data_IF_121753867004
#
_entry.id   IF_121753867004
#
_cell.length_a   1.000
_cell.length_b   1.000
_cell.length_c   1.000
_cell.angle_alpha   90.00
_cell.angle_beta   90.00
_cell.angle_gamma   90.00
#
_symmetry.space_group_name_H-M   'P 1'
#
loop_
_entity.id
_entity.type
_entity.pdbx_description
1 polymer ?
#
# COMPACT_ATOMS: atom_id res chain seq x y z
N UNK A 1 -24.61 -15.69 10.46
CA UNK A 1 -23.89 -15.02 9.16
C UNK A 1 -23.25 -16.15 8.12
N UNK A 2 -23.37 -16.26 6.70
CA UNK A 2 -23.15 -17.26 5.97
C UNK A 2 -21.45 -17.07 5.97
N UNK A 3 -20.73 -17.97 6.06
CA UNK A 3 -19.84 -17.98 5.51
C UNK A 3 -18.79 -17.17 3.79
N UNK A 4 -19.70 -17.15 3.41
CA UNK A 4 -19.50 -16.52 2.06
C UNK A 4 -19.58 -14.70 2.63
N UNK A 5 -20.61 -14.56 3.22
CA UNK A 5 -20.51 -12.87 3.63
C UNK A 5 -19.43 -12.38 4.92
N UNK A 6 -18.66 -13.80 5.34
CA UNK A 6 -17.73 -13.64 6.32
C UNK A 6 -16.03 -13.46 5.86
N UNK A 7 -16.52 -14.34 4.47
CA UNK A 7 -15.03 -14.38 3.85
C UNK A 7 -15.23 -12.91 2.56
N UNK A 8 -16.41 -12.45 2.38
CA UNK A 8 -16.14 -10.99 1.83
C UNK A 8 -15.89 -10.21 2.20
N UNK A 9 -15.96 -10.29 3.78
CA UNK A 9 -15.68 -8.77 4.86
C UNK A 9 -14.57 -9.25 5.50
N UNK A 10 -13.61 -10.33 5.42
CA UNK A 10 -12.59 -10.26 5.86
C UNK A 10 -11.43 -10.14 4.31
N UNK A 11 -11.96 -10.30 3.14
CA UNK A 11 -11.43 -9.94 1.57
C UNK A 11 -11.06 -8.43 1.81
N UNK A 12 -12.34 -8.20 2.18
CA UNK A 12 -12.82 -6.69 2.21
C UNK A 12 -11.51 -5.71 3.28
N UNK A 13 -11.56 -6.70 4.76
CA UNK A 13 -10.96 -5.60 5.41
C UNK A 13 -9.42 -5.89 4.91
N UNK A 14 -8.99 -7.21 4.58
CA UNK A 14 -7.27 -7.32 4.14
C UNK A 14 -6.72 -6.33 3.29
N UNK A 15 -7.51 -6.01 2.19
CA UNK A 15 -7.64 -4.87 1.12
C UNK A 15 -7.30 -4.08 2.07
N UNK A 16 -8.12 -3.29 2.84
CA UNK A 16 -7.85 -2.36 3.17
C UNK A 16 -6.67 -1.52 4.18
N UNK A 17 -6.02 -2.47 4.87
CA UNK A 17 -5.54 -2.53 5.62
C UNK A 17 -3.89 -1.66 5.48
N UNK A 18 -3.96 -2.71 4.58
CA UNK A 18 -2.30 -2.14 3.37
C UNK A 18 -2.21 -0.44 3.06
N UNK A 19 -3.54 -0.19 2.51
CA UNK A 19 -4.17 0.88 2.01
C UNK A 19 -3.93 2.18 3.32
N UNK A 20 -4.07 1.90 4.54
CA UNK A 20 -4.79 2.41 5.60
C UNK A 20 -3.65 2.45 6.05
N UNK A 21 -2.64 1.44 6.28
CA UNK A 21 -1.42 1.70 7.03
C UNK A 21 -0.04 2.52 6.00
N UNK A 22 -0.18 2.67 5.03
CA UNK A 22 0.53 3.16 3.49
C UNK A 22 0.83 4.81 3.51
N UNK A 23 -1.06 4.94 3.65
CA UNK A 23 -1.49 6.24 3.89
C UNK A 23 -0.83 6.99 5.23
N UNK A 24 -1.47 6.18 6.20
CA UNK A 24 -0.84 7.23 7.76
C UNK A 24 0.72 7.15 7.61
N UNK A 25 1.10 6.14 7.34
CA UNK A 25 2.80 6.14 7.62
C UNK A 25 3.49 6.97 6.49
N UNK A 26 2.74 7.09 5.47
CA UNK A 26 3.12 8.46 4.53
C UNK A 26 2.97 9.77 5.07
N UNK A 27 2.11 9.89 5.56
CA UNK A 27 1.49 11.45 6.22
C UNK A 27 1.94 11.82 6.99
N UNK A 28 2.79 10.53 8.01
CA UNK A 28 3.47 10.42 9.50
C UNK A 28 5.10 11.05 8.41
N UNK A 29 5.79 10.24 7.14
CA UNK A 29 6.74 10.56 7.04
C UNK A 29 6.82 11.81 5.85
N UNK A 30 6.06 12.84 5.66
CA UNK A 30 5.75 13.94 5.31
C UNK A 30 5.81 14.63 6.48
N UNK A 31 5.97 15.16 7.49
CA UNK A 31 6.25 15.64 8.56
C UNK A 31 7.89 15.72 8.97
N UNK A 32 8.82 14.80 8.27
CA UNK A 32 9.67 14.99 8.50
C UNK A 32 10.81 14.43 7.04
N UNK A 33 10.06 14.47 6.01
CA UNK A 33 10.24 14.17 4.23
C UNK A 33 11.69 14.30 3.80
N UNK A 34 12.74 14.66 4.42
CA UNK A 34 14.31 15.00 3.85
C UNK A 34 14.67 14.03 4.66
N UNK A 35 14.22 13.31 6.10
CA UNK A 35 14.93 12.24 6.66
C UNK A 35 14.54 10.90 6.54
N UNK A 36 13.06 10.91 5.99
CA UNK A 36 12.48 9.61 6.83
C UNK A 36 12.02 9.14 5.33
N UNK A 37 12.08 9.73 4.06
CA UNK A 37 11.61 9.70 2.74
C UNK A 37 12.01 8.48 1.88
N UNK A 38 13.28 8.33 2.10
CA UNK A 38 14.41 7.42 1.27
C UNK A 38 13.54 5.95 2.19
N UNK A 39 13.94 6.33 3.73
CA UNK A 39 13.49 4.59 3.87
C UNK A 39 12.54 4.35 3.83
N UNK A 40 11.10 5.33 3.44
CA UNK A 40 9.85 4.72 3.00
C UNK A 40 9.52 4.59 2.13
N UNK A 41 10.57 5.02 1.01
CA UNK A 41 10.68 4.55 -0.17
C UNK A 41 10.90 2.47 -0.51
N UNK A 42 11.62 2.26 0.28
CA UNK A 42 12.06 1.07 0.26
C UNK A 42 10.44 -0.31 1.48
N UNK A 43 10.87 0.37 3.06
CA UNK A 43 10.09 -0.18 3.46
C UNK A 43 8.88 -0.22 3.26
N UNK A 44 7.96 0.70 2.44
CA UNK A 44 6.37 0.89 2.19
C UNK A 44 6.27 -0.39 1.26
N UNK A 45 6.82 -0.34 0.09
CA UNK A 45 6.61 -1.34 -0.87
C UNK A 45 6.91 -3.34 -0.12
N UNK A 46 7.81 -3.20 -0.07
CA UNK A 46 8.65 -4.48 1.05
C UNK A 46 7.71 -5.02 1.52
N UNK A 47 7.06 -4.20 2.79
CA UNK A 47 5.94 -4.52 3.64
C UNK A 47 4.46 -5.14 2.99
N UNK A 48 4.60 -3.92 1.76
CA UNK A 48 3.16 -4.70 1.72
C UNK A 48 3.52 -6.10 0.65
N UNK A 49 4.53 -6.33 0.14
CA UNK A 49 4.50 -7.52 -0.67
C UNK A 49 4.62 -8.26 0.45
N UNK A 50 5.28 -8.19 1.54
CA UNK A 50 5.19 -9.46 2.66
C UNK A 50 3.65 -9.27 3.36
N UNK A 51 2.94 -8.36 3.00
CA UNK A 51 1.89 -8.28 3.68
C UNK A 51 0.95 -9.58 2.42
N UNK A 52 1.12 -9.68 1.22
CA UNK A 52 0.67 -9.82 -0.11
C UNK A 52 0.52 -11.40 -0.24
N UNK A 53 1.97 -11.79 0.85
CA UNK A 53 2.28 -13.49 0.71
C UNK A 53 1.63 -13.65 1.66
N UNK A 54 1.90 -13.13 3.43
CA UNK A 54 1.49 -14.02 4.86
C UNK A 54 -0.15 -13.65 4.79
N UNK A 55 -0.97 -12.36 4.89
CA UNK A 55 -1.91 -12.06 4.81
C UNK A 55 -3.16 -12.90 4.61
N UNK A 56 -2.60 -13.96 3.30
CA UNK A 56 -3.73 -14.35 2.87
C UNK A 56 -3.58 -16.19 3.67
N UNK A 57 -2.62 -16.35 3.72
CA UNK A 57 -2.46 -17.54 4.24
C UNK A 57 -2.53 -17.85 5.99
N UNK A 58 -2.27 -16.16 6.60
CA UNK A 58 -3.04 -16.31 8.03
C UNK A 58 -4.43 -15.84 8.06
N UNK A 59 -4.93 -15.58 7.09
CA UNK A 59 -6.61 -15.34 7.41
C UNK A 59 -7.40 -16.42 7.13
N UNK A 60 -6.68 -17.52 5.80
CA UNK A 60 -7.38 -18.93 5.85
C UNK A 60 -6.76 -19.73 7.30
N UNK A 61 -5.76 -19.65 8.08
CA UNK A 61 -5.68 -20.44 9.09
C UNK A 61 -6.80 -20.00 10.29
N UNK A 62 -7.03 -18.68 10.36
CA UNK A 62 -7.54 -17.75 11.34
C UNK A 62 -9.29 -18.64 11.19
N UNK A 63 -9.40 -18.26 9.50
CA UNK A 63 -10.66 -18.27 9.21
C UNK A 63 -10.84 -19.55 8.07
N UNK A 64 -10.87 -21.22 8.73
CA UNK A 64 -10.95 -22.15 7.62
C UNK A 64 -11.73 -22.11 6.94
N UNK A 65 -12.34 -22.45 5.98
CA UNK A 65 -13.75 -22.69 5.28
C UNK A 65 -14.13 -23.92 5.93
N UNK A 66 -15.20 -23.70 5.94
CA UNK A 66 -16.24 -25.02 6.36
C UNK A 66 -16.11 -26.31 5.68
N UNK A 67 -16.23 -27.36 6.20
CA UNK A 67 -15.83 -28.38 5.36
C UNK A 67 -17.64 -28.70 4.89
N UNK A 68 -16.85 -29.55 3.58
CA UNK A 68 -18.09 -29.89 2.68
C UNK A 68 -17.78 -31.04 1.88
N UNK A 69 -19.15 -32.05 1.96
CA UNK A 69 -18.46 -33.44 1.22
C UNK A 69 -19.07 -33.77 0.20
N UNK A 70 -19.45 -32.23 -0.55
CA UNK A 70 -19.53 -32.65 -2.03
C UNK A 70 -17.68 -32.05 -2.60
N UNK A 71 -17.20 -31.14 -1.86
CA UNK A 71 -15.86 -31.08 -2.67
C UNK A 71 -14.91 -32.02 -1.88
N UNK A 72 -15.47 -32.69 -0.83
CA UNK A 72 -14.55 -33.96 -0.29
C UNK A 72 -14.20 -34.96 -1.51
N UNK A 73 -15.06 -35.29 -2.35
CA UNK A 73 -15.13 -36.23 -3.17
C UNK A 73 -14.23 -35.68 -4.88
N UNK A 74 -13.75 -34.94 -4.65
CA UNK A 74 -12.70 -34.69 -5.64
C UNK A 74 -13.09 -34.05 -6.46
N UNK A 75 -14.71 -33.77 -6.75
CA UNK A 75 -15.35 -33.47 -8.19
C UNK A 75 -15.84 -31.74 -8.23
N UNK A 76 -15.11 -30.64 -7.13
CA UNK A 76 -15.33 -29.73 -7.33
C UNK A 76 -14.34 -28.68 -6.87
N UNK A 77 -14.18 -27.64 -8.23
CA UNK A 77 -13.79 -26.88 -7.82
C UNK A 77 -13.69 -26.04 -6.11
N UNK A 78 -12.44 -26.23 -5.28
CA UNK A 78 -13.37 -25.39 -4.54
C UNK A 78 -12.90 -24.18 -4.06
N UNK A 79 -13.37 -23.19 -4.44
CA UNK A 79 -13.42 -21.72 -4.79
C UNK A 79 -13.36 -21.01 -3.14
N UNK A 80 -13.62 -21.46 -1.85
CA UNK A 80 -13.89 -21.14 -0.65
C UNK A 80 -12.18 -20.73 -0.02
N UNK A 81 -12.14 -19.50 0.42
CA UNK A 81 -11.12 -19.00 1.08
C UNK A 81 -10.18 -18.42 -0.09
N UNK A 82 -10.73 -18.06 -1.33
CA UNK A 82 -10.41 -17.78 -2.28
C UNK A 82 -10.25 -16.38 -2.62
N UNK A 83 -11.58 -15.64 -1.67
CA UNK A 83 -11.39 -14.13 -1.52
C UNK A 83 -10.91 -13.73 -0.66
N UNK A 84 -10.40 -14.19 0.30
CA UNK A 84 -9.34 -14.12 1.14
C UNK A 84 -8.23 -13.77 0.87
N UNK A 85 -7.85 -14.89 -0.08
CA UNK A 85 -6.33 -14.82 -0.99
C UNK A 85 -5.83 -13.72 -1.95
N UNK A 86 -7.36 -13.46 -2.47
CA UNK A 86 -7.56 -12.66 -3.32
C UNK A 86 -7.59 -11.14 -3.00
N UNK A 87 -8.07 -11.03 -2.03
CA UNK A 87 -8.02 -9.63 -1.21
C UNK A 87 -7.20 -9.48 -0.85
N UNK A 88 -5.97 -10.39 0.00
CA UNK A 88 -4.75 -9.96 0.63
C UNK A 88 -3.51 -10.05 -0.84
N UNK A 89 -3.90 -10.47 -1.93
CA UNK A 89 -2.92 -10.19 -3.02
C UNK A 89 -3.60 -8.37 -3.74
N UNK A 90 -4.29 -7.97 -3.69
CA UNK A 90 -5.22 -6.40 -4.12
C UNK A 90 -5.07 -5.81 -3.50
N UNK A 91 -4.80 -6.49 -1.93
CA UNK A 91 -4.48 -5.42 -0.64
C UNK A 91 -2.96 -4.60 -0.83
N UNK A 92 -2.10 -6.01 -0.95
CA UNK A 92 -0.57 -5.85 -0.85
C UNK A 92 -0.16 -4.83 -2.79
N UNK A 93 -0.99 -5.46 -3.33
CA UNK A 93 -0.80 -4.86 -4.64
C UNK A 93 -0.81 -3.28 -4.60
N UNK A 94 -1.91 -2.89 -3.96
CA UNK A 94 -2.81 -1.73 -3.96
C UNK A 94 -1.86 -0.95 -2.51
N UNK A 95 -1.40 -1.56 -1.81
CA UNK A 95 -0.39 -0.62 -0.70
C UNK A 95 1.06 -0.28 -1.46
N UNK A 96 1.54 -1.00 -2.41
CA UNK A 96 2.64 -1.12 -3.61
C UNK A 96 2.37 0.60 -4.68
N UNK A 97 1.31 0.30 -5.51
CA UNK A 97 0.58 1.55 -5.87
C UNK A 97 0.55 2.77 -4.83
N UNK A 98 -0.08 2.86 -3.68
CA UNK A 98 -0.47 3.70 -2.84
C UNK A 98 1.38 4.59 -2.87
N UNK A 99 2.30 3.64 -2.10
CA UNK A 99 3.20 3.67 -2.06
C UNK A 99 4.43 4.96 -2.95
N UNK A 100 3.60 4.11 -4.24
CA UNK A 100 4.21 4.64 -5.33
C UNK A 100 3.95 6.16 -5.78
N UNK A 101 2.21 6.13 -5.42
CA UNK A 101 2.27 7.32 -5.76
C UNK A 101 2.59 8.70 -4.70
N UNK A 102 2.28 8.53 -3.80
CA UNK A 102 2.67 9.11 -2.49
C UNK A 102 3.99 9.54 -2.45
N UNK A 103 5.32 8.66 -3.26
CA UNK A 103 6.69 8.92 -3.53
C UNK A 103 7.02 10.08 -4.91
N UNK A 104 5.99 9.84 -5.52
CA UNK A 104 5.85 10.61 -7.00
C UNK A 104 5.36 12.14 -6.66
N UNK A 105 4.14 11.96 -6.05
CA UNK A 105 4.19 13.13 -5.43
C UNK A 105 4.76 14.13 -4.41
N UNK A 106 5.77 13.62 -4.36
CA UNK A 106 6.91 14.61 -2.82
C UNK A 106 7.82 14.58 -4.06
N UNK A 107 8.44 13.79 -4.96
CA UNK A 107 9.26 13.97 -5.58
C UNK A 107 9.07 15.16 -6.69
N UNK A 108 7.85 14.87 -7.13
CA UNK A 108 7.30 16.22 -7.60
C UNK A 108 7.59 17.37 -6.87
N UNK A 109 6.75 17.83 -6.12
CA UNK A 109 6.95 18.90 -5.09
C UNK A 109 8.26 19.41 -4.94
N UNK A 110 9.36 18.63 -4.34
CA UNK A 110 10.88 19.04 -3.96
C UNK A 110 11.22 19.72 -5.36
N UNK A 111 11.01 19.11 -6.49
CA UNK A 111 11.62 19.18 -7.94
C UNK A 111 10.82 21.04 -8.35
N UNK A 112 9.79 21.04 -7.85
CA UNK A 112 9.01 22.07 -8.27
C UNK A 112 9.47 23.52 -7.12
N UNK A 113 9.85 22.96 -5.99
CA UNK A 113 10.46 23.78 -4.89
C UNK A 113 11.66 24.27 -5.16
N UNK A 114 12.50 23.25 -5.99
CA UNK A 114 13.41 23.25 -6.11
C UNK A 114 13.63 24.33 -7.29
N UNK A 115 13.36 24.40 -8.55
CA UNK A 115 12.89 25.24 -9.50
C UNK A 115 12.69 26.23 -9.29
N UNK A 116 11.55 26.66 -8.43
CA UNK A 116 11.54 27.66 -7.48
C UNK A 116 12.44 28.69 -6.61
N UNK A 117 13.15 28.12 -6.31
CA UNK A 117 14.46 28.36 -5.29
C UNK A 117 15.80 28.72 -6.34
N UNK A 118 15.76 28.25 -7.37
CA UNK A 118 16.88 28.47 -8.39
C UNK A 118 16.34 29.81 -9.57
N UNK A 119 15.06 29.86 -9.39
CA UNK A 119 14.26 30.94 -10.02
C UNK A 119 14.33 32.49 -9.01
N UNK A 120 14.49 32.64 -7.97
CA UNK A 120 14.22 33.34 -7.02
C UNK A 120 16.11 33.98 -6.90
N UNK A 121 16.85 32.85 -6.62
CA UNK A 121 18.08 33.00 -6.46
C UNK A 121 19.30 33.58 -7.97
N UNK A 122 18.29 33.90 -9.33
CA UNK A 122 18.88 34.78 -10.54
C UNK A 122 19.52 36.04 -9.80
N UNK A 123 21.00 36.82 -9.91
CA UNK A 123 21.31 37.54 -9.83
C UNK A 123 20.93 38.71 -10.24
N UNK A 124 19.66 39.30 -9.79
CA UNK A 124 19.06 40.73 -10.63
C UNK A 124 19.90 41.76 -10.02
N UNK A 125 20.82 41.38 -9.07
CA UNK A 125 21.69 43.21 -8.73
C UNK A 125 22.58 43.26 -8.75
N UNK A 126 22.82 43.67 -10.27
CA UNK A 126 23.70 44.47 -10.79
C UNK A 126 24.16 45.65 -9.50
N UNK A 127 25.33 45.55 -9.01
CA UNK A 127 26.11 46.33 -8.00
C UNK A 127 26.00 47.93 -8.78
N UNK A 128 25.08 48.58 -8.50
CA UNK A 128 25.15 49.64 -9.16
C UNK A 128 26.14 50.00 -9.24
N UNK A 129 26.75 50.69 -10.01
CA UNK A 129 27.44 52.12 -10.56
C UNK A 129 27.16 53.11 -9.86
N UNK A 130 27.88 53.43 -8.82
CA UNK A 130 28.18 54.89 -8.55
C UNK A 130 28.97 55.30 -7.29
#
# INVERSE_FOLDING_TARGET
MDYDNLELVVGAVLVLVPIVAVSAIGMWCLRQAQRRMPWFFFLAPLGSIIYAWLAGGLAVKVFPPPYDEYFASGSGLDLRGMIIILGAMLGGGAGVVTAAVICAGNLILSLVQQRREARTRLPGRIPGVH
#
